data_IF_602514176887
#
_entry.id   IF_602514176887
#
_cell.length_a   1.000
_cell.length_b   1.000
_cell.length_c   1.000
_cell.angle_alpha   90.00
_cell.angle_beta   90.00
_cell.angle_gamma   90.00
#
_symmetry.space_group_name_H-M   'P 1'
#
loop_
_entity.id
_entity.type
_entity.pdbx_description
1 polymer ?
#
# COMPACT_ATOMS: atom_id res chain seq x y z
N UNK A 1 -20.16 -16.27 -59.20
CA UNK A 1 -19.20 -16.17 -58.54
C UNK A 1 -20.13 -15.42 -56.85
N UNK A 2 -19.61 -16.23 -56.14
CA UNK A 2 -20.11 -16.31 -54.81
C UNK A 2 -19.41 -14.69 -53.81
N UNK A 3 -20.20 -13.79 -53.68
CA UNK A 3 -19.40 -12.99 -52.67
C UNK A 3 -19.46 -13.58 -51.66
N UNK A 4 -18.26 -13.97 -50.81
CA UNK A 4 -17.93 -13.73 -49.74
C UNK A 4 -17.93 -12.46 -48.80
N UNK A 5 -18.77 -12.80 -47.85
CA UNK A 5 -18.80 -11.38 -46.90
C UNK A 5 -18.43 -11.36 -45.95
N UNK A 6 -16.84 -11.13 -45.26
CA UNK A 6 -16.41 -10.70 -44.16
C UNK A 6 -16.85 -10.24 -43.03
N UNK A 7 -17.92 -10.42 -41.99
CA UNK A 7 -18.15 -9.94 -40.77
C UNK A 7 -17.30 -9.94 -39.72
N UNK A 8 -16.63 -8.24 -39.80
CA UNK A 8 -15.67 -7.74 -38.36
C UNK A 8 -16.89 -7.55 -37.61
N UNK A 9 -16.45 -7.87 -36.12
CA UNK A 9 -17.11 -7.19 -34.61
C UNK A 9 -16.21 -6.49 -33.98
N UNK A 10 -16.50 -5.56 -33.95
CA UNK A 10 -15.74 -4.56 -33.08
C UNK A 10 -16.40 -4.33 -31.73
N UNK A 11 -15.58 -5.22 -30.74
CA UNK A 11 -16.17 -4.72 -29.45
C UNK A 11 -15.58 -3.55 -28.32
N UNK A 12 -16.61 -2.40 -28.27
CA UNK A 12 -15.52 -1.41 -27.13
C UNK A 12 -15.43 -2.20 -25.92
N UNK A 13 -14.32 -1.74 -25.71
CA UNK A 13 -13.35 -1.90 -24.28
C UNK A 13 -13.03 -0.96 -23.78
N UNK A 14 -13.46 0.13 -24.26
CA UNK A 14 -12.49 1.34 -23.81
C UNK A 14 -13.34 1.45 -22.24
N UNK A 15 -13.94 1.51 -21.51
CA UNK A 15 -14.83 1.10 -20.09
C UNK A 15 -13.64 0.48 -19.41
N UNK A 16 -13.50 -0.50 -20.04
CA UNK A 16 -12.49 -1.83 -19.18
C UNK A 16 -11.32 -1.05 -18.72
N UNK A 17 -10.72 -0.70 -20.28
CA UNK A 17 -9.06 0.11 -20.42
C UNK A 17 -9.46 1.25 -19.20
N UNK A 18 -9.96 2.35 -19.26
CA UNK A 18 -9.99 3.01 -18.32
C UNK A 18 -10.08 2.82 -17.07
N UNK A 19 -11.15 2.20 -16.75
CA UNK A 19 -10.84 1.73 -15.45
C UNK A 19 -9.95 0.79 -14.78
N UNK A 20 -9.05 0.48 -15.64
CA UNK A 20 -7.71 -0.82 -15.75
C UNK A 20 -6.94 0.53 -15.13
N UNK A 21 -7.01 1.16 -15.89
CA UNK A 21 -5.77 2.64 -16.21
C UNK A 21 -5.87 3.55 -14.86
N UNK A 22 -6.95 3.57 -14.62
CA UNK A 22 -7.41 4.70 -13.20
C UNK A 22 -6.48 3.62 -12.09
N UNK A 23 -7.66 2.42 -11.70
CA UNK A 23 -6.85 1.85 -10.65
C UNK A 23 -5.64 1.79 -10.69
N UNK A 24 -4.75 1.71 -11.80
CA UNK A 24 -3.35 1.51 -11.53
C UNK A 24 -2.68 2.54 -11.34
N UNK A 25 -2.92 3.94 -11.92
CA UNK A 25 -2.57 5.38 -11.37
C UNK A 25 -3.09 5.37 -9.71
N UNK A 26 -4.11 5.50 -9.21
CA UNK A 26 -4.35 5.42 -7.57
C UNK A 26 -3.51 4.35 -7.50
N UNK A 27 -3.40 3.32 -7.56
CA UNK A 27 -1.68 2.30 -6.68
C UNK A 27 -0.86 2.71 -6.64
N UNK A 28 -0.60 3.48 -8.04
CA UNK A 28 0.95 3.75 -7.77
C UNK A 28 0.80 5.10 -7.18
N UNK A 29 -0.23 5.92 -6.94
CA UNK A 29 0.21 7.22 -6.17
C UNK A 29 -0.09 7.07 -4.56
N UNK A 30 -1.07 6.08 -4.64
CA UNK A 30 -0.72 5.29 -3.04
C UNK A 30 -0.03 5.12 -2.75
N UNK A 31 1.01 3.61 -3.30
CA UNK A 31 2.46 3.38 -3.35
C UNK A 31 3.45 4.38 -3.00
N UNK A 32 3.60 5.58 -3.58
CA UNK A 32 4.19 6.86 -3.66
C UNK A 32 4.04 7.70 -2.53
N UNK A 33 2.74 8.23 -2.28
CA UNK A 33 2.88 8.31 -1.23
C UNK A 33 3.10 7.93 0.44
N UNK A 34 2.92 6.31 0.20
CA UNK A 34 2.83 5.14 1.40
C UNK A 34 4.53 5.58 1.24
N UNK A 35 4.95 4.90 0.26
CA UNK A 35 6.75 4.61 0.56
C UNK A 35 7.87 5.91 0.78
N UNK A 36 6.99 6.57 0.54
CA UNK A 36 8.12 8.45 -0.06
C UNK A 36 7.34 8.84 1.13
N UNK A 37 6.55 8.78 1.90
CA UNK A 37 6.40 9.47 3.44
C UNK A 37 8.13 9.22 4.41
N UNK A 38 7.80 10.71 4.69
CA UNK A 38 9.48 10.49 5.82
C UNK A 38 8.59 9.96 7.51
N UNK A 39 7.63 10.24 7.41
CA UNK A 39 6.98 10.10 8.66
C UNK A 39 6.56 8.08 9.03
N UNK A 40 6.49 7.95 10.10
CA UNK A 40 6.10 6.57 10.25
C UNK A 40 4.67 5.93 9.83
N UNK A 41 4.49 5.13 8.81
CA UNK A 41 3.09 5.30 8.00
C UNK A 41 2.75 3.22 8.38
N UNK A 42 1.98 3.19 8.80
CA UNK A 42 1.27 1.97 8.97
C UNK A 42 -0.40 1.83 9.09
N UNK A 43 -0.55 0.41 8.43
CA UNK A 43 -1.96 0.16 8.60
C UNK A 43 -1.86 -1.22 9.54
N UNK A 44 -3.21 -1.34 9.84
CA UNK A 44 -3.55 -2.44 11.06
C UNK A 44 -5.21 -2.27 10.43
N UNK A 45 -5.30 -3.91 11.23
CA UNK A 45 -6.46 -4.22 11.26
C UNK A 45 -7.08 -3.75 12.39
N UNK A 46 -8.88 -3.70 12.44
CA UNK A 46 -9.44 -3.66 13.37
C UNK A 46 -8.96 -4.29 15.02
N UNK A 47 -8.36 -5.25 14.66
CA UNK A 47 -8.17 -6.13 15.78
C UNK A 47 -6.79 -5.69 16.29
N UNK A 48 -5.79 -4.55 15.78
CA UNK A 48 -4.46 -3.99 16.26
C UNK A 48 -3.69 -5.03 15.35
N UNK A 49 -3.80 -5.96 14.31
CA UNK A 49 -2.65 -6.58 13.61
C UNK A 49 -2.38 -5.77 12.55
N UNK A 50 -1.06 -5.45 12.53
CA UNK A 50 -0.56 -4.80 11.30
C UNK A 50 -0.55 -5.45 10.18
N UNK A 51 -1.06 -4.53 8.92
CA UNK A 51 -1.19 -5.12 7.56
C UNK A 51 0.27 -4.97 6.49
N UNK A 52 0.33 -3.48 6.99
CA UNK A 52 1.37 -2.70 6.30
C UNK A 52 2.44 -2.08 6.91
N UNK A 53 3.26 -1.47 6.19
CA UNK A 53 3.95 -0.38 6.97
C UNK A 53 5.20 -0.21 5.81
N UNK A 54 5.29 1.26 5.97
CA UNK A 54 6.66 1.99 4.89
C UNK A 54 7.86 1.49 5.19
N UNK A 55 9.03 1.70 4.23
CA UNK A 55 10.08 2.09 4.56
C UNK A 55 10.54 3.07 5.86
N UNK A 56 10.12 4.09 5.76
CA UNK A 56 10.58 5.06 6.76
C UNK A 56 10.03 4.67 8.14
N UNK A 57 8.94 3.93 8.25
CA UNK A 57 9.04 2.96 9.88
C UNK A 57 10.06 1.91 10.16
N UNK A 58 10.72 1.39 8.88
CA UNK A 58 11.53 0.22 9.18
C UNK A 58 12.89 1.57 10.20
N UNK A 59 12.69 2.52 9.45
CA UNK A 59 14.36 3.17 9.46
C UNK A 59 14.03 3.54 10.52
N UNK A 60 12.85 4.13 10.82
CA UNK A 60 12.82 5.52 12.34
C UNK A 60 13.22 4.50 13.62
N UNK A 61 12.23 3.46 13.11
CA UNK A 61 11.87 2.17 14.05
C UNK A 61 13.39 1.52 14.77
N UNK A 62 14.32 1.43 13.73
CA UNK A 62 15.22 0.38 13.76
C UNK A 62 15.55 -0.89 13.47
N UNK A 63 14.35 -1.21 12.60
CA UNK A 63 14.32 -2.67 11.97
C UNK A 63 14.93 -2.44 10.88
N UNK A 64 15.72 -3.54 10.31
CA UNK A 64 15.97 -3.37 9.15
C UNK A 64 15.51 -4.29 8.07
N UNK A 65 14.37 -5.14 8.15
CA UNK A 65 13.31 -5.79 7.75
C UNK A 65 12.05 -6.06 8.86
N UNK A 66 10.99 -5.85 7.60
CA UNK A 66 9.59 -6.01 8.02
C UNK A 66 9.38 -7.28 8.81
N UNK A 67 9.98 -8.78 8.62
CA UNK A 67 9.66 -9.40 9.63
C UNK A 67 10.24 -9.38 11.07
N UNK A 68 10.82 -8.21 10.82
CA UNK A 68 11.49 -8.08 12.59
C UNK A 68 10.29 -7.30 13.48
N UNK A 69 9.77 -6.72 12.53
CA UNK A 69 8.40 -5.76 12.78
C UNK A 69 7.73 -6.42 13.65
N UNK A 70 6.94 -5.78 14.73
CA UNK A 70 6.23 -7.01 15.86
C UNK A 70 4.66 -6.87 14.98
N UNK A 71 3.94 -7.90 15.14
CA UNK A 71 3.04 -8.41 14.05
C UNK A 71 1.79 -7.29 14.96
N UNK A 72 2.01 -6.97 15.66
CA UNK A 72 0.96 -5.86 16.46
C UNK A 72 1.39 -4.80 17.14
N UNK A 73 0.04 -3.58 16.52
CA UNK A 73 1.05 -2.71 16.92
C UNK A 73 1.05 -2.30 18.54
N UNK A 74 -0.03 -2.33 19.31
CA UNK A 74 0.50 -2.60 20.70
C UNK A 74 1.44 -3.32 21.45
N UNK A 75 2.07 -4.67 20.59
CA UNK A 75 3.34 -4.49 21.01
C UNK A 75 4.76 -3.79 21.05
N UNK A 76 4.72 -2.91 19.69
CA UNK A 76 5.66 -1.43 20.11
C UNK A 76 5.30 -0.82 20.84
N UNK A 77 4.38 -0.79 21.53
CA UNK A 77 3.73 0.45 22.31
C UNK A 77 3.55 -0.15 23.75
N UNK A 78 4.58 -0.97 24.22
CA UNK A 78 3.63 -2.27 25.09
C UNK A 78 3.54 -1.59 26.41
N UNK A 79 4.56 -0.29 27.06
CA UNK A 79 4.23 0.55 27.82
C UNK A 79 4.42 2.32 27.47
N UNK A 80 3.46 3.06 28.15
CA UNK A 80 3.65 4.56 27.99
C UNK A 80 5.06 5.34 27.68
N UNK A 81 5.98 4.71 28.21
CA UNK A 81 7.09 4.95 27.96
C UNK A 81 7.66 4.78 26.53
N UNK A 82 7.50 3.66 26.10
CA UNK A 82 7.80 3.25 25.02
C UNK A 82 6.92 4.36 23.72
N UNK A 83 5.59 4.65 24.15
CA UNK A 83 5.44 5.92 22.99
C UNK A 83 6.50 7.03 23.18
N UNK A 84 6.51 7.25 24.30
CA UNK A 84 7.00 8.57 24.68
C UNK A 84 8.59 8.72 23.82
N UNK A 85 9.07 7.35 23.85
CA UNK A 85 10.67 7.50 23.51
C UNK A 85 10.25 7.34 21.48
N UNK A 86 9.12 6.51 21.08
CA UNK A 86 8.80 6.71 19.69
C UNK A 86 8.40 7.87 19.31
N UNK A 87 8.29 8.86 19.95
CA UNK A 87 7.47 10.53 19.89
C UNK A 87 8.78 11.48 19.48
N UNK A 88 10.15 10.79 19.90
CA UNK A 88 11.38 11.69 20.53
C UNK A 88 11.86 11.32 19.11
N UNK A 89 11.69 10.62 18.30
CA UNK A 89 12.37 10.14 17.05
C UNK A 89 11.96 10.59 15.72
N UNK A 90 11.04 11.20 15.63
CA UNK A 90 9.67 11.70 14.70
C UNK A 90 9.90 13.61 15.00
#
# INVERSE_FOLDING_TARGET
MIMLISTAVVRDISRHKRAGNALRESETKYLSLFENSKDVVFISSENGYLIDINSAALDILGYAREEEFPTRFDLLCSTPSDRIELLSRI
#
